data_IF_370584403369
#
_entry.id   IF_370584403369
#
_cell.length_a   1.000
_cell.length_b   1.000
_cell.length_c   1.000
_cell.angle_alpha   90.00
_cell.angle_beta   90.00
_cell.angle_gamma   90.00
#
_symmetry.space_group_name_H-M   'P 1'
#
loop_
_entity.id
_entity.type
_entity.pdbx_description
1 polymer ?
#
# COMPACT_ATOMS: atom_id res chain seq x y z
N UNK A 1 12.14 1.67 17.24
CA UNK A 1 13.52 1.56 16.99
C UNK A 1 13.51 0.82 15.34
N UNK A 2 13.33 -0.83 15.39
CA UNK A 2 13.45 -1.50 14.37
C UNK A 2 12.61 -0.73 13.20
N UNK A 3 11.14 -0.67 13.60
CA UNK A 3 10.26 -0.46 12.37
C UNK A 3 10.55 1.46 11.88
N UNK A 4 11.06 1.99 12.53
CA UNK A 4 11.82 3.44 12.06
C UNK A 4 13.00 3.62 11.98
N UNK A 5 13.58 1.88 11.29
CA UNK A 5 15.03 1.96 10.99
C UNK A 5 16.36 2.84 11.81
N UNK A 6 16.17 2.72 13.00
CA UNK A 6 17.27 3.13 13.51
C UNK A 6 17.91 2.55 14.19
N UNK A 7 17.70 1.18 13.91
CA UNK A 7 18.56 -0.06 14.09
C UNK A 7 19.49 0.01 12.95
N UNK A 8 20.86 0.40 12.76
CA UNK A 8 21.70 -0.19 11.79
C UNK A 8 21.69 -1.92 11.45
N UNK A 9 21.61 -2.39 10.06
CA UNK A 9 21.57 -3.27 9.31
C UNK A 9 23.35 -4.36 10.02
N UNK A 10 23.13 -5.04 9.95
CA UNK A 10 24.25 -6.02 10.64
C UNK A 10 25.42 -6.21 9.50
N UNK A 11 24.52 -5.68 7.79
CA UNK A 11 25.87 -6.26 6.58
C UNK A 11 24.90 -5.06 5.87
N UNK A 12 25.49 -3.73 4.72
CA UNK A 12 25.54 -3.70 3.95
C UNK A 12 25.73 -3.60 2.60
N UNK A 13 24.98 -4.08 1.74
CA UNK A 13 25.40 -4.71 0.46
C UNK A 13 26.38 -3.48 -0.22
N UNK A 14 26.95 -3.86 -0.81
CA UNK A 14 27.53 -2.93 -2.13
C UNK A 14 26.87 -2.57 -3.25
N UNK A 15 26.75 -0.64 -3.14
CA UNK A 15 26.00 -0.09 -3.58
C UNK A 15 26.84 0.83 -4.44
N UNK A 16 27.06 0.50 -5.83
CA UNK A 16 28.12 1.35 -6.87
C UNK A 16 26.67 2.62 -7.35
N UNK A 17 26.88 2.98 -8.35
CA UNK A 17 26.54 3.84 -9.17
C UNK A 17 24.91 3.07 -8.64
N UNK A 18 23.48 3.89 -9.15
CA UNK A 18 22.10 3.43 -9.31
C UNK A 18 22.09 2.33 -10.73
N UNK A 19 22.49 2.46 -11.39
CA UNK A 19 22.72 1.36 -12.39
C UNK A 19 23.22 0.42 -12.39
N UNK A 20 23.83 0.18 -11.46
CA UNK A 20 24.84 -1.05 -11.09
C UNK A 20 23.94 -2.24 -10.37
N UNK A 21 23.92 -3.12 -11.67
CA UNK A 21 23.67 -4.61 -11.26
C UNK A 21 24.87 -5.56 -10.32
N UNK A 22 25.74 -5.01 -9.74
CA UNK A 22 26.14 -6.02 -9.11
C UNK A 22 25.71 -7.34 -8.49
N UNK A 23 24.35 -6.99 -7.24
CA UNK A 23 23.54 -7.70 -6.76
C UNK A 23 22.52 -8.50 -7.57
N UNK A 24 23.29 -8.51 -8.74
CA UNK A 24 22.04 -9.38 -9.86
C UNK A 24 22.78 -10.80 -10.61
N UNK A 25 22.18 -11.70 -10.51
CA UNK A 25 22.97 -12.18 -11.76
C UNK A 25 22.75 -12.04 -13.18
N UNK A 26 24.45 -12.37 -13.91
CA UNK A 26 24.67 -11.79 -15.28
C UNK A 26 23.52 -12.32 -15.81
N UNK A 27 23.17 -13.30 -15.67
CA UNK A 27 21.89 -14.42 -16.95
C UNK A 27 20.74 -13.31 -16.76
N UNK A 28 20.37 -12.57 -16.12
CA UNK A 28 19.16 -11.75 -16.30
C UNK A 28 19.75 -10.45 -16.73
N UNK A 29 21.15 -9.71 -16.34
CA UNK A 29 21.33 -8.28 -16.78
C UNK A 29 22.13 -8.28 -17.88
N UNK A 30 22.65 -9.25 -18.51
CA UNK A 30 23.55 -9.71 -19.67
C UNK A 30 22.27 -9.86 -20.96
N UNK A 31 20.69 -9.98 -20.50
CA UNK A 31 19.77 -9.98 -21.76
C UNK A 31 19.81 -8.56 -21.99
N UNK A 32 18.97 -8.05 -23.41
CA UNK A 32 18.46 -6.82 -23.94
C UNK A 32 17.02 -6.84 -23.47
N UNK A 33 16.93 -5.37 -22.67
CA UNK A 33 15.73 -5.60 -22.51
C UNK A 33 14.61 -5.33 -23.41
N UNK A 34 14.14 -6.36 -24.11
CA UNK A 34 12.89 -6.45 -25.15
C UNK A 34 11.38 -7.28 -24.44
N UNK A 35 10.29 -6.43 -24.86
CA UNK A 35 8.87 -7.15 -25.09
C UNK A 35 8.98 -8.45 -25.89
N UNK A 36 8.07 -8.66 -25.22
CA UNK A 36 8.00 -10.11 -26.42
C UNK A 36 6.37 -9.50 -27.05
N UNK A 37 6.26 -10.26 -28.46
CA UNK A 37 5.33 -10.19 -28.96
C UNK A 37 3.99 -10.37 -28.29
N UNK A 38 3.39 -9.56 -27.89
CA UNK A 38 2.08 -10.17 -26.77
C UNK A 38 0.97 -10.43 -28.21
N UNK A 39 0.20 -11.80 -27.57
CA UNK A 39 -1.23 -11.94 -28.28
C UNK A 39 -1.93 -10.42 -27.83
N UNK A 40 -3.21 -10.31 -29.29
CA UNK A 40 -3.75 -9.52 -28.98
C UNK A 40 -4.88 -9.38 -27.77
N UNK A 41 -5.60 -8.41 -27.34
CA UNK A 41 -6.19 -8.93 -25.74
C UNK A 41 -7.74 -9.26 -26.93
N UNK A 42 -8.47 -10.41 -25.98
CA UNK A 42 -9.62 -10.67 -26.05
C UNK A 42 -10.45 -9.61 -25.93
N UNK A 43 -11.83 -9.66 -26.73
CA UNK A 43 -12.78 -8.68 -26.37
C UNK A 43 -13.11 -7.78 -25.27
N UNK A 44 -13.12 -9.13 -24.19
CA UNK A 44 -13.36 -8.20 -22.59
C UNK A 44 -12.26 -8.37 -21.79
N UNK A 45 -10.87 -8.34 -22.09
CA UNK A 45 -10.03 -8.53 -21.66
C UNK A 45 -9.80 -7.32 -20.62
N UNK A 46 -9.99 -5.71 -21.28
CA UNK A 46 -10.88 -5.07 -20.70
C UNK A 46 -11.36 -5.30 -18.94
N UNK A 47 -11.79 -6.24 -18.53
CA UNK A 47 -12.55 -6.38 -17.64
C UNK A 47 -12.41 -7.44 -16.78
N UNK A 48 -11.20 -8.00 -17.31
CA UNK A 48 -9.77 -8.69 -16.21
C UNK A 48 -9.13 -7.54 -15.52
N UNK A 49 -8.53 -6.50 -16.18
CA UNK A 49 -7.69 -5.59 -15.69
C UNK A 49 -8.50 -4.36 -14.86
N UNK A 50 -9.60 -4.31 -14.49
CA UNK A 50 -10.60 -3.26 -14.48
C UNK A 50 -10.16 -3.19 -12.68
N UNK A 51 -9.53 -1.67 -12.64
CA UNK A 51 -8.82 -1.43 -11.55
C UNK A 51 -7.70 -1.96 -11.18
N UNK A 52 -6.92 -2.14 -11.89
CA UNK A 52 -5.52 -2.95 -12.50
C UNK A 52 -4.27 -1.71 -12.31
N UNK A 53 -4.65 0.13 -12.20
CA UNK A 53 -3.78 1.00 -12.19
C UNK A 53 -3.96 1.46 -10.93
N UNK A 54 -2.88 1.48 -10.57
CA UNK A 54 -2.43 2.40 -9.04
C UNK A 54 -1.39 3.52 -9.08
N UNK A 55 -2.26 4.46 -8.83
CA UNK A 55 -0.85 6.01 -8.87
C UNK A 55 -0.53 5.44 -7.37
N UNK A 56 0.73 6.07 -6.97
CA UNK A 56 1.10 6.31 -5.53
C UNK A 56 0.54 7.42 -5.25
N UNK A 57 -0.26 8.07 -4.02
CA UNK A 57 -0.67 9.55 -3.79
C UNK A 57 0.90 9.67 -3.54
N UNK A 58 1.46 11.04 -4.09
CA UNK A 58 2.44 11.84 -3.48
C UNK A 58 2.86 11.60 -2.59
N UNK A 59 4.16 10.36 -2.14
CA UNK A 59 4.49 10.20 -0.27
C UNK A 59 4.57 11.63 0.17
N UNK A 60 3.50 11.52 1.79
CA UNK A 60 3.61 12.28 2.31
C UNK A 60 5.16 12.49 2.93
N UNK A 61 5.94 12.83 2.13
CA UNK A 61 7.36 13.62 2.75
C UNK A 61 7.30 15.07 2.90
N UNK A 62 7.33 15.73 3.81
CA UNK A 62 7.49 17.08 4.60
C UNK A 62 6.20 18.06 4.40
N UNK A 63 5.40 18.38 5.95
CA UNK A 63 5.10 19.57 6.51
C UNK A 63 4.81 20.43 5.49
N UNK A 64 3.70 21.03 4.92
CA UNK A 64 2.78 21.85 5.05
C UNK A 64 1.56 22.04 4.04
N UNK A 65 0.33 22.28 4.91
CA UNK A 65 -1.25 21.89 4.17
C UNK A 65 -1.13 23.13 3.54
N UNK A 66 -1.34 22.40 2.20
CA UNK A 66 -2.48 23.52 1.09
C UNK A 66 -3.02 22.31 -0.28
N UNK A 67 -4.56 22.08 0.78
CA UNK A 67 -5.08 21.53 -0.03
C UNK A 67 -5.04 22.14 -1.31
N UNK A 68 -5.10 21.78 -2.69
CA UNK A 68 -5.47 21.61 -3.88
C UNK A 68 -6.09 20.57 -4.46
N UNK A 69 -7.60 20.31 -4.17
CA UNK A 69 -8.57 19.66 -4.49
C UNK A 69 -8.48 19.17 -6.12
N UNK A 70 -8.69 18.31 -6.80
CA UNK A 70 -9.45 18.05 -8.31
C UNK A 70 -8.91 17.14 -8.60
N UNK A 71 -9.23 15.16 -8.10
CA UNK A 71 -9.26 14.25 -8.84
C UNK A 71 -10.93 13.83 -9.07
N UNK A 72 -11.23 13.98 -10.36
CA UNK A 72 -12.50 13.32 -10.59
C UNK A 72 -13.65 12.53 -9.91
N UNK A 73 -14.81 12.33 -9.49
CA UNK A 73 -15.38 11.54 -9.14
C UNK A 73 -15.83 10.02 -9.68
N UNK A 74 -14.99 9.27 -9.83
CA UNK A 74 -15.73 7.81 -10.33
C UNK A 74 -14.94 6.72 -9.39
N UNK A 75 -15.22 6.82 -8.30
CA UNK A 75 -15.04 5.62 -7.13
C UNK A 75 -16.27 5.71 -5.73
N UNK A 76 -17.28 6.20 -6.17
CA UNK A 76 -18.37 6.24 -4.67
C UNK A 76 -19.27 5.34 -5.10
N UNK A 77 -19.05 4.79 -5.93
CA UNK A 77 -21.01 3.43 -6.25
C UNK A 77 -20.13 2.39 -6.41
N UNK A 78 -19.93 2.08 -5.12
CA UNK A 78 -20.35 0.47 -4.37
C UNK A 78 -20.69 0.61 -3.35
N UNK A 79 -22.32 -0.35 -4.02
CA UNK A 79 -23.52 0.09 -3.11
C UNK A 79 -23.06 -0.62 -1.32
N UNK A 80 -24.05 -0.41 -0.46
CA UNK A 80 -24.51 -1.30 0.80
C UNK A 80 -23.93 0.38 2.28
N UNK A 81 -25.06 0.51 2.45
CA UNK A 81 -24.77 0.91 3.94
C UNK A 81 -23.68 1.25 4.73
N UNK A 82 -23.25 1.45 4.81
CA UNK A 82 -21.97 1.61 5.54
C UNK A 82 -22.29 2.33 6.55
N UNK A 83 -22.31 1.36 8.11
CA UNK A 83 -22.48 1.19 9.35
C UNK A 83 -20.89 1.79 9.61
N UNK A 84 -20.57 2.88 10.16
CA UNK A 84 -19.33 3.04 10.00
C UNK A 84 -19.07 2.03 11.42
N UNK A 85 -17.45 1.51 11.09
CA UNK A 85 -16.79 0.48 12.51
C UNK A 85 -17.27 1.72 13.83
N UNK A 86 -17.18 2.67 14.11
CA UNK A 86 -17.22 3.47 15.19
C UNK A 86 -19.11 2.93 15.57
N UNK A 87 -19.96 3.00 14.78
CA UNK A 87 -21.21 3.13 15.16
C UNK A 87 -21.22 1.69 16.24
N UNK A 88 -20.21 0.57 15.77
CA UNK A 88 -20.77 -0.47 16.60
C UNK A 88 -19.63 -1.06 17.23
N UNK A 89 -18.16 -0.31 17.65
CA UNK A 89 -17.47 -0.56 18.35
C UNK A 89 -16.91 1.33 18.86
N UNK A 90 -16.48 1.31 19.99
CA UNK A 90 -15.55 2.07 20.47
C UNK A 90 -14.26 1.89 20.58
N UNK A 91 -13.51 2.80 19.56
CA UNK A 91 -12.64 2.68 19.41
C UNK A 91 -11.48 2.85 20.55
N UNK A 92 -10.60 2.67 20.96
CA UNK A 92 -9.04 2.88 22.17
C UNK A 92 -8.09 2.84 21.73
N UNK A 93 -7.16 2.74 22.53
CA UNK A 93 -5.66 3.03 22.17
C UNK A 93 -4.74 2.51 20.75
N UNK A 94 -4.13 2.40 20.35
CA UNK A 94 -3.08 1.78 19.79
C UNK A 94 -2.43 0.73 20.28
N UNK A 95 -2.52 -0.78 19.71
CA UNK A 95 -1.65 -1.98 20.43
C UNK A 95 -0.82 -2.42 19.30
N UNK A 96 -1.04 -2.17 18.36
CA UNK A 96 0.35 -2.62 17.40
C UNK A 96 0.16 -1.21 15.72
N UNK A 97 1.58 -1.53 15.76
CA UNK A 97 1.67 0.00 14.42
C UNK A 97 2.71 -1.00 13.43
N UNK A 98 2.01 -1.68 12.25
CA UNK A 98 2.58 -1.85 11.30
C UNK A 98 2.72 -0.72 9.96
N UNK A 99 3.72 -1.20 8.64
CA UNK A 99 3.90 -0.52 7.67
C UNK A 99 2.43 0.20 7.29
N UNK A 100 1.74 -0.51 7.17
CA UNK A 100 0.46 0.17 6.20
C UNK A 100 -1.00 -0.32 7.14
N UNK A 101 -0.90 -0.47 8.43
CA UNK A 101 -2.42 -0.08 9.27
C UNK A 101 -1.40 -0.18 10.49
N UNK A 102 -2.71 0.03 11.73
CA UNK A 102 -2.59 0.82 13.12
C UNK A 102 -3.90 -0.34 13.21
N UNK A 103 -3.17 -1.49 14.65
CA UNK A 103 -3.85 -2.39 15.33
C UNK A 103 -4.20 -1.58 16.58
N UNK A 104 -5.76 -1.24 16.72
CA UNK A 104 -6.35 -0.48 17.67
C UNK A 104 -7.19 -1.58 18.61
N UNK A 105 -6.91 -1.46 20.22
CA UNK A 105 -8.08 -2.37 20.80
C UNK A 105 -9.22 -1.45 20.52
N UNK A 106 -10.42 -2.39 20.41
CA UNK A 106 -11.90 -1.60 20.90
C UNK A 106 -12.95 -2.54 21.85
N UNK A 107 -14.14 -2.05 22.10
CA UNK A 107 -15.06 -3.09 22.74
C UNK A 107 -16.25 -2.69 22.07
N UNK A 108 -16.75 -4.05 21.77
CA UNK A 108 -18.09 -4.16 21.03
C UNK A 108 -19.20 -3.27 22.06
N UNK A 109 -19.85 -2.37 21.61
CA UNK A 109 -20.99 -1.71 22.10
C UNK A 109 -22.38 -2.33 22.53
N UNK A 110 -22.53 -3.53 21.93
CA UNK A 110 -23.67 -4.32 22.46
C UNK A 110 -23.27 -5.81 23.72
N UNK A 111 -22.26 -6.23 23.27
CA UNK A 111 -21.89 -7.18 24.10
C UNK A 111 -20.77 -6.90 25.31
N UNK A 112 -20.00 -5.61 25.10
CA UNK A 112 -18.76 -4.82 26.40
C UNK A 112 -17.65 -5.35 25.47
N UNK A 113 -17.50 -6.89 24.68
CA UNK A 113 -16.26 -7.81 24.24
C UNK A 113 -15.17 -6.80 23.82
N UNK A 114 -14.06 -7.32 24.00
CA UNK A 114 -12.59 -6.73 23.75
C UNK A 114 -12.21 -7.33 22.23
N UNK A 115 -11.69 -6.47 21.35
CA UNK A 115 -11.26 -6.81 19.72
C UNK A 115 -10.68 -5.74 19.76
N UNK A 116 -9.16 -6.78 18.59
CA UNK A 116 -8.36 -5.75 17.91
C UNK A 116 -8.68 -5.92 16.72
N UNK A 117 -9.27 -4.78 16.04
CA UNK A 117 -9.27 -4.19 14.80
C UNK A 117 -7.86 -3.31 13.89
N UNK A 118 -7.87 -4.03 12.61
CA UNK A 118 -6.19 -3.56 11.87
C UNK A 118 -7.31 -2.46 10.84
#
# INVERSE_FOLDING_TARGET
KLYRQEIQPPFKPASGKPEDTFCFDPEFTAKTPKDSPGVPPSANAHQLFKGFSFVAPSSIEEHKISAVTNVLPILQQFHGSRAQVTDIYDLKEDIGVGSYSICKRCIHRATNMEYAVK
#
